data_IF_059010729554
#
_entry.id   IF_059010729554
#
_cell.length_a   1.000
_cell.length_b   1.000
_cell.length_c   1.000
_cell.angle_alpha   90.00
_cell.angle_beta   90.00
_cell.angle_gamma   90.00
#
_symmetry.space_group_name_H-M   'P 1'
#
loop_
_entity.id
_entity.type
_entity.pdbx_description
1 polymer ?
#
# COMPACT_ATOMS: atom_id res chain seq x y z
N UNK A 1 17.09 -2.22 -13.32
CA UNK A 1 16.25 -3.27 -13.34
C UNK A 1 15.32 -3.91 -14.26
N UNK A 2 15.04 -4.94 -15.01
CA UNK A 2 14.39 -5.65 -15.93
C UNK A 2 12.72 -5.46 -15.69
N UNK A 3 12.82 -5.06 -14.12
CA UNK A 3 10.98 -4.54 -14.33
C UNK A 3 10.61 -3.10 -13.93
N UNK A 4 11.75 -2.46 -14.13
CA UNK A 4 11.23 -0.54 -14.67
C UNK A 4 11.00 -1.07 -15.63
N UNK A 5 12.21 -1.46 -16.81
CA UNK A 5 11.83 -1.27 -18.03
C UNK A 5 10.52 -1.47 -18.49
N UNK A 6 10.04 -2.51 -17.80
CA UNK A 6 8.89 -3.34 -18.21
C UNK A 6 7.68 -2.39 -17.95
N UNK A 7 7.48 -1.92 -17.03
CA UNK A 7 6.94 -0.41 -16.33
C UNK A 7 6.95 0.85 -17.63
N UNK A 8 7.59 1.24 -17.95
CA UNK A 8 8.55 2.42 -18.46
C UNK A 8 8.01 1.98 -19.69
N UNK A 9 8.07 0.80 -20.49
CA UNK A 9 7.06 0.00 -21.88
C UNK A 9 6.20 0.37 -21.77
N UNK A 10 4.86 0.42 -21.31
CA UNK A 10 3.92 0.21 -21.22
C UNK A 10 3.37 1.61 -21.56
N UNK A 11 4.41 2.89 -20.99
CA UNK A 11 4.04 4.26 -20.78
C UNK A 11 2.82 4.79 -19.63
N UNK A 12 2.58 4.18 -18.75
CA UNK A 12 1.52 4.79 -17.49
C UNK A 12 1.11 6.08 -17.12
N UNK A 13 -0.20 5.68 -17.63
CA UNK A 13 -0.58 7.22 -16.95
C UNK A 13 -0.78 7.01 -15.74
N UNK A 14 -0.83 5.98 -14.91
CA UNK A 14 -0.83 5.74 -13.69
C UNK A 14 -0.18 4.52 -12.69
N UNK A 15 0.66 5.13 -11.99
CA UNK A 15 1.84 3.50 -11.19
C UNK A 15 1.05 3.40 -10.03
N UNK A 16 0.19 2.48 -9.04
CA UNK A 16 0.24 1.88 -8.37
C UNK A 16 1.01 1.56 -7.39
N UNK A 17 1.95 1.78 -6.42
CA UNK A 17 2.85 1.16 -5.61
C UNK A 17 2.50 0.25 -4.48
N UNK A 18 2.44 -1.15 -3.90
CA UNK A 18 1.81 -1.43 -2.78
C UNK A 18 3.30 -2.13 -2.57
N UNK A 19 3.35 -1.50 -1.43
CA UNK A 19 4.76 -2.07 -0.75
C UNK A 19 4.58 -2.55 0.93
N UNK A 20 5.79 -3.27 1.57
CA UNK A 20 5.74 -3.22 2.69
C UNK A 20 5.33 -4.14 3.66
N UNK A 21 5.18 -5.31 3.00
CA UNK A 21 4.51 -6.42 3.48
C UNK A 21 5.91 -7.33 3.44
N UNK A 22 6.47 -7.41 2.40
CA UNK A 22 7.90 -7.83 2.56
C UNK A 22 8.98 -7.51 3.27
N UNK A 23 8.85 -5.91 3.39
CA UNK A 23 9.68 -5.15 4.63
C UNK A 23 9.53 -5.66 5.60
N UNK A 24 8.73 -5.79 6.17
CA UNK A 24 7.89 -5.80 7.56
C UNK A 24 8.05 -7.36 7.97
N UNK A 25 8.39 -8.30 7.12
CA UNK A 25 8.66 -9.82 7.20
C UNK A 25 10.07 -10.22 7.37
N UNK A 26 10.30 -9.53 6.77
CA UNK A 26 12.25 -9.52 7.35
C UNK A 26 12.53 -9.43 8.85
N UNK A 27 13.73 -9.90 8.95
CA UNK A 27 14.27 -10.26 10.55
C UNK A 27 14.54 -9.43 11.23
N UNK A 28 14.57 -8.06 10.66
CA UNK A 28 14.84 -6.84 10.75
C UNK A 28 13.84 -5.69 9.77
N UNK A 29 13.12 -5.13 10.44
CA UNK A 29 12.74 -4.02 9.87
C UNK A 29 13.53 -3.00 10.15
N UNK A 30 13.62 -2.07 9.15
CA UNK A 30 14.61 -1.35 9.05
C UNK A 30 13.68 0.13 8.32
N UNK A 31 13.49 1.21 8.55
CA UNK A 31 12.79 2.52 8.34
C UNK A 31 13.79 2.68 7.28
N UNK A 32 14.68 3.02 7.11
CA UNK A 32 15.60 3.89 6.39
C UNK A 32 15.83 3.09 5.53
N UNK A 33 16.18 1.74 5.34
CA UNK A 33 16.02 0.92 4.50
C UNK A 33 15.24 1.04 3.25
N UNK A 34 13.80 0.77 4.17
CA UNK A 34 12.77 0.98 3.51
C UNK A 34 12.70 1.94 2.68
N UNK A 35 12.82 3.45 3.01
CA UNK A 35 12.24 4.71 2.44
C UNK A 35 14.03 4.68 1.65
N UNK A 36 14.93 4.63 1.87
CA UNK A 36 15.98 4.35 0.35
C UNK A 36 15.31 3.62 -0.93
N UNK A 37 14.92 2.57 -0.39
CA UNK A 37 14.57 1.53 -1.15
C UNK A 37 13.16 1.84 -1.93
N UNK A 38 12.32 3.09 -1.30
CA UNK A 38 10.99 3.72 -2.20
C UNK A 38 11.34 4.74 -2.86
N UNK A 39 12.61 5.55 -2.42
CA UNK A 39 13.22 6.66 -3.02
C UNK A 39 13.57 6.49 -4.41
N UNK A 40 14.79 5.11 -4.37
CA UNK A 40 15.35 4.87 -5.59
C UNK A 40 14.48 4.36 -6.21
N UNK A 41 13.51 3.62 -5.98
CA UNK A 41 12.82 2.73 -7.16
C UNK A 41 11.82 4.12 -7.73
N UNK A 42 10.95 4.72 -6.38
CA UNK A 42 10.43 6.25 -7.42
C UNK A 42 11.25 6.99 -7.93
N UNK A 43 12.54 7.14 -8.20
CA UNK A 43 13.43 7.78 -8.47
C UNK A 43 13.18 7.58 -10.09
N UNK A 44 13.91 6.23 -10.10
CA UNK A 44 13.89 5.19 -11.79
C UNK A 44 12.59 4.78 -12.20
N UNK A 45 11.72 4.86 -11.27
CA UNK A 45 10.19 5.19 -12.44
C UNK A 45 9.68 6.45 -12.58
N UNK A 46 10.35 7.58 -12.11
CA UNK A 46 9.96 9.23 -12.62
C UNK A 46 10.35 9.50 -13.59
N UNK A 47 12.14 8.89 -13.74
CA UNK A 47 13.08 9.16 -14.98
C UNK A 47 12.74 8.33 -16.42
N UNK A 48 11.83 7.24 -16.06
CA UNK A 48 11.19 6.65 -16.94
C UNK A 48 9.35 6.63 -17.88
N UNK A 49 8.80 7.40 -16.83
CA UNK A 49 7.57 7.77 -16.89
C UNK A 49 7.20 9.04 -16.12
N UNK A 50 7.85 10.27 -16.60
CA UNK A 50 7.85 11.60 -15.80
C UNK A 50 6.37 12.35 -16.24
N UNK A 51 5.59 11.40 -16.95
CA UNK A 51 4.56 12.47 -16.80
C UNK A 51 3.05 11.38 -15.82
N UNK A 52 3.88 9.96 -15.94
CA UNK A 52 2.91 9.23 -14.91
C UNK A 52 2.19 9.88 -13.15
N UNK A 53 0.90 9.52 -12.96
CA UNK A 53 1.25 9.69 -11.21
C UNK A 53 1.43 8.49 -10.36
N UNK A 54 1.98 9.11 -9.56
CA UNK A 54 2.06 8.12 -8.30
C UNK A 54 1.50 7.35 -7.26
N UNK A 55 0.74 6.55 -6.91
CA UNK A 55 -0.21 6.63 -6.14
C UNK A 55 0.33 5.13 -4.77
N UNK A 56 0.67 5.40 -3.79
CA UNK A 56 1.30 4.48 -3.01
C UNK A 56 0.01 3.38 -2.20
N UNK A 57 0.18 2.88 -1.89
CA UNK A 57 -0.74 2.09 -1.04
C UNK A 57 -0.06 1.11 0.13
N UNK A 58 -0.65 1.42 1.61
CA UNK A 58 0.26 0.52 2.58
C UNK A 58 -0.28 -0.46 2.54
N UNK A 59 0.23 -1.53 3.69
CA UNK A 59 0.41 -2.76 3.55
C UNK A 59 -1.06 -3.60 4.21
N UNK A 60 -1.52 -4.42 3.96
CA UNK A 60 -3.23 -4.65 4.59
C UNK A 60 -2.73 -5.47 6.30
N UNK A 61 -1.85 -5.86 6.40
CA UNK A 61 -1.36 -6.78 7.83
C UNK A 61 -1.14 -7.61 7.27
N UNK A 62 -0.47 -8.29 8.31
CA UNK A 62 0.06 -10.16 8.09
C UNK A 62 0.09 -10.70 9.49
N UNK A 63 -0.02 -11.57 9.24
CA UNK A 63 0.87 -12.81 10.54
C UNK A 63 2.50 -12.69 10.62
N UNK A 64 2.42 -13.05 11.37
CA UNK A 64 3.95 -13.79 11.44
C UNK A 64 4.05 -14.95 12.58
N UNK A 65 5.23 -15.30 12.04
CA UNK A 65 5.64 -16.94 13.22
C UNK A 65 6.05 -16.35 14.36
N UNK A 66 5.90 -16.40 15.73
CA UNK A 66 6.58 -16.30 17.03
C UNK A 66 7.79 -17.14 17.00
N UNK A 67 9.00 -17.05 16.60
CA UNK A 67 9.62 -18.21 16.68
C UNK A 67 9.47 -19.35 15.46
N UNK A 68 10.50 -20.45 15.45
CA UNK A 68 10.54 -21.20 14.60
C UNK A 68 9.35 -22.28 14.39
N UNK A 69 8.75 -22.63 15.49
CA UNK A 69 7.69 -24.06 16.16
C UNK A 69 6.40 -22.86 16.56
N UNK A 70 6.49 -21.51 16.91
CA UNK A 70 5.55 -20.91 17.85
C UNK A 70 3.98 -20.55 17.12
N UNK A 71 3.50 -20.10 17.60
CA UNK A 71 1.76 -19.48 17.03
C UNK A 71 2.24 -18.22 15.92
N UNK A 72 0.97 -18.30 15.25
CA UNK A 72 1.21 -16.43 14.31
C UNK A 72 0.48 -16.18 15.39
N UNK A 73 0.99 -14.58 14.85
CA UNK A 73 0.73 -13.29 15.62
C UNK A 73 0.34 -12.36 14.81
N UNK A 74 -0.44 -11.15 14.64
CA UNK A 74 -0.56 -10.09 14.15
C UNK A 74 0.91 -9.84 14.36
N UNK A 75 1.85 -9.41 12.54
CA UNK A 75 3.15 -8.67 12.17
C UNK A 75 3.40 -7.55 13.20
N UNK A 76 4.24 -7.42 14.45
CA UNK A 76 4.09 -5.72 14.79
C UNK A 76 5.23 -4.88 14.03
N UNK A 77 5.98 -5.26 12.85
CA UNK A 77 6.48 -4.46 12.13
C UNK A 77 5.72 -3.90 11.35
N UNK A 78 4.51 -4.77 10.43
CA UNK A 78 3.40 -4.32 9.49
C UNK A 78 3.54 -2.51 10.14
N UNK A 79 2.48 -2.28 11.45
CA UNK A 79 2.43 -1.03 11.47
C UNK A 79 3.59 0.19 11.20
N UNK A 80 5.07 -0.21 11.71
CA UNK A 80 6.18 0.65 10.92
C UNK A 80 6.34 0.70 10.29
N UNK A 81 5.64 -0.03 8.85
CA UNK A 81 6.04 0.07 7.58
C UNK A 81 4.91 0.67 7.37
N UNK A 82 3.56 1.18 7.74
CA UNK A 82 2.75 1.57 7.64
C UNK A 82 3.13 3.07 7.84
N UNK A 83 3.66 3.03 9.10
CA UNK A 83 3.85 4.90 9.45
C UNK A 83 5.17 5.25 8.43
N UNK A 84 6.16 4.45 8.06
CA UNK A 84 6.93 4.79 7.82
C UNK A 84 6.58 5.22 5.97
N UNK A 85 5.58 4.61 5.55
CA UNK A 85 4.98 4.88 4.24
C UNK A 85 4.39 6.04 4.24
N UNK A 86 3.62 6.18 5.10
CA UNK A 86 2.65 7.67 5.31
C UNK A 86 3.42 8.76 5.58
N UNK A 87 4.29 8.72 6.40
CA UNK A 87 5.67 9.29 6.85
C UNK A 87 6.53 10.15 5.29
N UNK A 88 6.54 8.94 4.61
CA UNK A 88 7.66 9.41 3.02
C UNK A 88 6.38 10.54 1.92
N UNK A 89 5.35 9.50 2.27
CA UNK A 89 4.05 10.03 0.87
C UNK A 89 4.18 11.80 2.20
N UNK A 90 3.35 11.69 3.15
CA UNK A 90 3.41 12.99 3.31
C UNK A 90 4.86 14.09 2.90
N UNK A 91 5.62 13.91 3.37
CA UNK A 91 7.58 14.23 3.17
C UNK A 91 7.14 14.80 1.89
N UNK A 92 6.84 13.80 0.40
CA UNK A 92 6.82 13.85 -0.52
C UNK A 92 6.16 14.42 -1.39
N UNK A 93 4.92 15.04 -0.80
CA UNK A 93 3.95 15.62 -1.38
C UNK A 93 3.27 14.12 -2.29
N UNK A 94 3.02 12.95 -2.05
CA UNK A 94 2.65 12.08 -2.58
C UNK A 94 1.54 11.36 -2.29
N UNK A 95 0.66 11.01 -3.38
CA UNK A 95 -0.56 10.29 -3.24
C UNK A 95 -0.35 9.19 -2.54
N UNK A 96 -0.78 8.72 -1.33
CA UNK A 96 -0.74 7.18 -0.74
C UNK A 96 -2.85 7.24 -0.14
N UNK A 97 -2.79 5.42 -0.85
CA UNK A 97 -4.00 4.73 -0.31
C UNK A 97 -3.99 4.17 1.22
N UNK A 98 -4.53 4.54 2.41
CA UNK A 98 -4.26 4.12 3.60
C UNK A 98 -5.15 2.94 3.53
N UNK A 99 -4.64 1.41 3.39
CA UNK A 99 -5.36 0.59 3.14
C UNK A 99 -5.43 -0.15 5.03
N UNK A 100 -4.18 -0.04 5.61
CA UNK A 100 -3.86 -0.85 7.05
C UNK A 100 -5.08 -0.18 7.85
N UNK A 101 -5.41 1.69 7.92
CA UNK A 101 -6.39 1.54 8.61
C UNK A 101 -7.74 1.61 8.14
N UNK A 102 -8.35 1.36 6.75
CA UNK A 102 -9.41 1.63 6.36
C UNK A 102 -9.96 0.20 6.95
N UNK A 103 -8.90 -0.95 6.67
CA UNK A 103 -9.36 -2.12 7.36
C UNK A 103 -9.41 -2.75 8.64
N UNK A 104 -8.58 -1.76 9.29
CA UNK A 104 -8.86 -1.95 10.91
C UNK A 104 -8.21 -1.37 11.74
N UNK A 105 -6.39 -1.45 10.87
CA UNK A 105 -5.64 -1.05 11.44
C UNK A 105 -4.94 -2.11 12.60
N UNK A 106 -3.89 -1.32 13.12
CA UNK A 106 -2.93 -2.55 14.28
C UNK A 106 -4.34 -3.37 14.85
N UNK A 107 -5.19 -2.85 15.38
CA UNK A 107 -6.25 -3.89 16.06
C UNK A 107 -7.07 -4.59 15.54
N UNK A 108 -7.26 -4.44 14.86
CA UNK A 108 -8.41 -5.19 13.82
C UNK A 108 -8.30 -5.80 12.28
N UNK A 109 -7.56 -4.87 11.84
CA UNK A 109 -7.08 -5.42 10.31
C UNK A 109 -6.77 -6.93 10.14
N UNK A 110 -5.77 -7.56 10.80
CA UNK A 110 -5.70 -9.12 10.44
C UNK A 110 -7.09 -9.87 11.02
N UNK A 111 -7.79 -9.12 12.38
CA UNK A 111 -9.13 -10.03 12.51
C UNK A 111 -10.07 -10.12 11.61
N UNK A 112 -10.24 -8.61 10.79
CA UNK A 112 -11.28 -8.51 9.90
C UNK A 112 -11.12 -9.13 8.30
N UNK A 113 -9.56 -9.76 8.18
CA UNK A 113 -9.38 -10.53 7.07
C UNK A 113 -9.83 -12.05 7.72
N UNK A 114 -9.31 -12.37 8.63
CA UNK A 114 -9.14 -13.51 9.13
C UNK A 114 -10.83 -14.08 9.26
N UNK A 115 -11.78 -12.79 10.03
CA UNK A 115 -12.79 -13.69 9.77
C UNK A 115 -14.09 -13.58 8.96
N UNK A 116 -13.69 -13.13 7.82
CA UNK A 116 -14.08 -12.69 6.18
C UNK A 116 -13.09 -14.08 5.41
N UNK A 117 -12.56 -14.61 5.95
CA UNK A 117 -11.56 -15.65 5.07
C UNK A 117 -10.82 -15.25 4.20
N UNK A 118 -10.28 -13.78 4.34
CA UNK A 118 -9.89 -13.83 2.96
C UNK A 118 -8.24 -14.04 3.14
N UNK A 119 -7.94 -14.62 4.14
CA UNK A 119 -6.32 -14.98 4.08
C UNK A 119 -6.31 -16.06 3.30
N UNK A 120 -5.25 -16.51 2.84
CA UNK A 120 -4.58 -18.08 2.51
C UNK A 120 -4.26 -18.32 4.09
N UNK A 121 -3.66 -19.82 4.02
CA UNK A 121 -3.12 -20.79 5.07
C UNK A 121 -1.83 -20.21 5.70
N UNK A 122 -1.27 -19.27 4.81
CA UNK A 122 -0.20 -18.88 5.03
C UNK A 122 -0.09 -17.78 6.09
N UNK A 123 -1.44 -17.02 5.90
CA UNK A 123 -2.15 -15.44 7.05
C UNK A 123 -1.10 -14.12 6.46
N UNK A 124 -0.21 -14.35 5.41
CA UNK A 124 0.17 -13.73 4.58
C UNK A 124 0.00 -12.59 3.02
N UNK A 125 -0.51 -14.01 2.43
CA UNK A 125 -1.25 -13.72 0.96
C UNK A 125 -2.81 -14.01 1.04
N UNK A 126 -3.48 -13.49 0.01
CA UNK A 126 -4.42 -13.30 0.20
C UNK A 126 -5.40 -14.56 -0.19
N UNK A 127 -6.66 -15.01 -0.60
CA UNK A 127 -7.38 -15.60 -1.57
C UNK A 127 -7.75 -14.59 -2.43
N UNK A 128 -8.42 -15.35 -3.63
CA UNK A 128 -9.04 -14.48 -4.90
C UNK A 128 -10.03 -13.12 -4.28
N UNK A 129 -10.77 -13.64 -3.52
CA UNK A 129 -11.53 -12.92 -3.02
C UNK A 129 -11.24 -11.69 -1.95
N UNK A 130 -10.37 -12.00 -1.37
CA UNK A 130 -9.23 -10.87 -0.27
C UNK A 130 -8.86 -10.03 -1.30
N UNK A 131 -8.12 -10.42 -2.70
CA UNK A 131 -7.77 -9.54 -3.42
C UNK A 131 -8.44 -8.52 -4.19
N UNK A 132 -9.43 -9.35 -4.40
CA UNK A 132 -11.01 -8.53 -5.31
C UNK A 132 -11.19 -7.67 -4.31
N UNK A 133 -11.95 -7.89 -3.15
CA UNK A 133 -11.80 -7.01 -2.16
C UNK A 133 -11.06 -6.04 -1.75
N UNK A 134 -9.71 -6.42 -1.51
CA UNK A 134 -8.78 -4.73 -1.89
C UNK A 134 -8.87 -4.14 -3.00
N UNK A 135 -9.26 -4.64 -4.33
CA UNK A 135 -9.23 -3.58 -5.54
C UNK A 135 -10.65 -3.15 -5.54
N UNK A 136 -11.70 -3.73 -5.01
CA UNK A 136 -13.07 -2.79 -4.59
C UNK A 136 -12.85 -1.89 -3.71
N UNK A 137 -12.28 -2.07 -3.06
CA UNK A 137 -12.18 -0.43 -1.80
C UNK A 137 -11.25 0.36 -2.05
N UNK A 138 -10.00 0.00 -3.01
CA UNK A 138 -9.39 0.93 -3.16
C UNK A 138 -9.98 1.78 -4.69
N UNK A 139 -10.72 0.95 -5.60
CA UNK A 139 -11.66 1.87 -6.18
C UNK A 139 -12.40 2.99 -6.10
N UNK A 140 -13.49 2.17 -4.85
CA UNK A 140 -14.28 3.20 -4.12
C UNK A 140 -13.28 4.39 -3.54
N UNK A 141 -12.33 4.10 -2.99
CA UNK A 141 -11.41 5.86 -2.60
C UNK A 141 -11.60 6.02 -4.05
N UNK A 142 -10.69 5.79 -5.14
CA UNK A 142 -10.56 6.65 -5.90
C UNK A 142 -11.59 7.47 -6.27
N UNK A 143 -12.38 6.75 -6.48
CA UNK A 143 -14.29 7.61 -7.30
C UNK A 143 -14.51 8.57 -6.21
N UNK A 144 -14.27 8.01 -4.93
CA UNK A 144 -14.86 8.99 -3.68
C UNK A 144 -14.13 10.52 -4.00
N UNK A 145 -12.69 10.53 -3.81
CA UNK A 145 -11.62 11.40 -4.23
C UNK A 145 -12.06 12.35 -5.53
N UNK A 146 -12.41 11.13 -6.42
CA UNK A 146 -12.33 12.18 -7.68
C UNK A 146 -13.78 12.98 -7.58
N UNK A 147 -14.82 12.44 -7.10
CA UNK A 147 -15.87 12.96 -7.14
C UNK A 147 -15.45 14.65 -6.44
N UNK A 148 -15.15 14.21 -5.26
CA UNK A 148 -15.12 15.41 -4.37
C UNK A 148 -14.15 16.44 -5.14
N UNK A 149 -12.94 16.39 -5.80
CA UNK A 149 -12.43 17.07 -6.73
C UNK A 149 -13.65 17.90 -7.49
N UNK A 150 -14.05 16.80 -8.15
CA UNK A 150 -15.35 17.48 -9.11
C UNK A 150 -16.21 18.51 -8.66
N UNK A 151 -17.15 17.94 -7.40
CA UNK A 151 -17.62 19.30 -6.64
C UNK A 151 -16.81 20.71 -6.17
N UNK A 152 -15.58 20.29 -5.42
CA UNK A 152 -15.00 21.43 -4.95
C UNK A 152 -14.23 22.64 -6.34
N UNK A 153 -14.18 21.52 -7.43
CA UNK A 153 -14.60 22.57 -8.57
C UNK A 153 -15.50 23.51 -9.44
N UNK A 154 -16.95 22.78 -9.14
CA UNK A 154 -17.62 23.43 -9.54
C UNK A 154 -17.79 24.27 -8.37
N UNK A 155 -18.12 24.06 -7.06
CA UNK A 155 -18.56 24.94 -6.08
C UNK A 155 -17.10 26.65 -6.06
N UNK A 156 -15.80 26.19 -6.71
CA UNK A 156 -15.14 27.42 -7.11
C UNK A 156 -15.44 28.32 -8.59
N UNK A 157 -16.31 27.71 -9.46
CA UNK A 157 -16.35 28.53 -10.83
C UNK A 157 -17.72 29.08 -10.27
N UNK A 158 -18.60 29.38 -9.85
CA UNK A 158 -19.50 30.04 -9.15
C UNK A 158 -19.39 31.69 -7.93
N UNK A 159 -18.10 31.67 -7.57
CA UNK A 159 -17.80 32.79 -6.70
C UNK A 159 -16.63 33.70 -7.66
#
# INVERSE_FOLDING_TARGET
PENIRQVVGLNPDLVILSFGTNEAHGRRYSPAEHLAQMDNLLGELKKGCPKAVYLFTTPPGAYVRNGRRGARVINPRTKLAVKTELDYAASRKLAIWDMYHVVGGERYACLNWSNGNYFQRDKIHFTQEGYILQGLLLHEAIIKSYNNYVETQLDGTWN
#
